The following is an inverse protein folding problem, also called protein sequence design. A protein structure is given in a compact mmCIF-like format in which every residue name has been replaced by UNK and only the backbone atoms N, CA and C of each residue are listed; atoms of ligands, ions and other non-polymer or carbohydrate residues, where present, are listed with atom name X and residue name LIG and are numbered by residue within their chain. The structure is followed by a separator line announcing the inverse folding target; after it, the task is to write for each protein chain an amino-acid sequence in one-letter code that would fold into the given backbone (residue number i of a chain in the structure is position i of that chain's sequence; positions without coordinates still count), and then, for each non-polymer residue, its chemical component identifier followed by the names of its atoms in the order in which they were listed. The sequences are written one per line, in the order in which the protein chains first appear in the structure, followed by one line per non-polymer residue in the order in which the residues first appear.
data_IF_063227724523
#
_entry.id   IF_063227724523
#
_cell.length_a   1.000
_cell.length_b   1.000
_cell.length_c   1.000
_cell.angle_alpha   90.00
_cell.angle_beta   90.00
_cell.angle_gamma   90.00
#
_symmetry.space_group_name_H-M   'P 1'
#
loop_
_entity.id
_entity.type
_entity.pdbx_description
1 polymer ?
#
# COMPACT_ATOMS: atom_id res chain seq x y z
N UNK A 1 7.20 37.45 1.51
CA UNK A 1 5.89 37.27 2.41
C UNK A 1 5.16 36.11 2.25
N UNK A 2 4.23 36.40 1.04
CA UNK A 2 3.15 35.86 0.30
C UNK A 2 3.78 34.15 0.01
N UNK A 3 4.95 33.68 -0.62
CA UNK A 3 5.22 32.73 -0.56
C UNK A 3 5.77 32.01 0.42
N UNK A 4 5.78 32.68 1.65
CA UNK A 4 6.20 31.60 2.99
C UNK A 4 4.61 31.38 3.73
N UNK A 5 3.62 32.07 3.58
CA UNK A 5 2.58 31.83 3.76
C UNK A 5 1.75 31.11 2.90
N UNK A 6 1.51 30.74 1.74
CA UNK A 6 1.39 29.53 0.47
C UNK A 6 1.67 28.49 1.38
N UNK A 7 3.52 28.17 0.85
CA UNK A 7 4.07 27.17 1.72
C UNK A 7 3.55 26.52 2.84
N UNK A 8 3.47 27.58 4.01
CA UNK A 8 3.18 27.31 5.36
C UNK A 8 1.35 26.53 4.97
N UNK A 9 0.53 27.10 4.17
CA UNK A 9 -0.73 26.49 4.24
C UNK A 9 -0.92 25.28 3.76
N UNK A 10 -0.15 24.94 2.54
CA UNK A 10 0.05 23.88 1.90
C UNK A 10 0.66 23.00 2.94
N UNK A 11 1.28 22.71 3.33
CA UNK A 11 1.85 22.35 4.77
C UNK A 11 1.29 21.93 6.11
N UNK A 12 0.10 23.19 6.14
CA UNK A 12 -1.06 22.90 7.28
C UNK A 12 -1.95 22.29 6.92
N UNK A 13 -2.23 21.81 5.89
CA UNK A 13 -3.42 21.32 4.73
C UNK A 13 -2.29 19.69 4.97
N UNK A 14 -1.40 19.33 4.20
CA UNK A 14 -0.81 18.39 4.29
C UNK A 14 -0.63 17.44 5.74
N UNK A 15 -0.34 18.68 7.05
CA UNK A 15 -0.21 17.89 8.02
C UNK A 15 -1.78 17.47 8.61
N UNK A 16 -2.67 18.18 8.35
CA UNK A 16 -3.89 17.92 8.71
C UNK A 16 -4.53 16.67 8.24
N UNK A 17 -4.23 16.71 6.87
CA UNK A 17 -4.83 15.06 5.82
C UNK A 17 -3.72 14.40 6.89
N UNK A 18 -2.23 14.05 6.86
CA UNK A 18 -1.67 13.05 7.68
C UNK A 18 -2.29 12.55 9.12
N UNK A 19 -2.68 13.53 10.01
CA UNK A 19 -3.26 13.70 11.13
C UNK A 19 -5.09 12.56 10.96
N UNK A 20 -5.44 12.95 9.75
CA UNK A 20 -7.10 12.42 10.05
C UNK A 20 -6.78 10.96 9.36
N UNK A 21 -5.90 10.96 8.41
CA UNK A 21 -5.13 9.39 8.17
C UNK A 21 -4.90 8.45 9.18
N UNK A 22 -3.89 9.21 10.02
CA UNK A 22 -3.66 8.30 11.14
C UNK A 22 -4.12 8.03 12.21
N UNK A 23 -5.54 8.90 11.91
CA UNK A 23 -6.70 8.59 13.19
C UNK A 23 -7.72 7.46 12.70
N UNK A 24 -7.83 7.56 11.50
CA UNK A 24 -8.69 6.56 10.80
C UNK A 24 -7.84 5.00 11.29
N UNK A 25 -6.55 4.96 10.56
CA UNK A 25 -5.18 3.83 10.96
C UNK A 25 -5.91 3.48 11.78
N UNK A 26 -5.63 4.03 13.02
CA UNK A 26 -5.73 3.63 14.76
C UNK A 26 -7.32 3.42 14.94
N UNK A 27 -7.88 3.98 14.78
CA UNK A 27 -9.44 3.46 14.72
C UNK A 27 -9.94 2.06 14.32
N UNK A 28 -9.46 1.66 13.10
CA UNK A 28 -9.66 0.66 12.37
C UNK A 28 -8.23 -0.25 12.36
N UNK A 29 -7.59 -0.39 13.26
CA UNK A 29 -6.47 -0.66 14.03
C UNK A 29 -5.54 -1.87 12.63
N UNK A 30 -5.49 -0.44 11.95
CA UNK A 30 -4.28 -0.71 10.60
C UNK A 30 -3.27 -1.40 10.83
N UNK A 31 -2.43 -2.34 11.33
CA UNK A 31 -1.18 -2.92 11.50
C UNK A 31 -0.66 -4.24 10.86
N UNK A 32 0.52 -3.71 10.42
CA UNK A 32 1.17 -4.96 9.56
C UNK A 32 2.47 -5.56 10.34
N UNK A 33 2.22 -6.61 10.85
CA UNK A 33 3.43 -7.15 11.70
C UNK A 33 3.93 -7.83 10.81
N UNK A 34 5.31 -8.75 11.81
CA UNK A 34 6.35 -9.73 10.78
C UNK A 34 5.48 -10.47 9.80
N UNK A 35 4.79 -11.18 10.66
CA UNK A 35 4.46 -12.47 10.46
C UNK A 35 3.95 -12.21 9.35
N UNK A 36 2.92 -11.15 8.85
CA UNK A 36 2.26 -10.48 7.74
C UNK A 36 3.07 -10.76 6.54
N UNK A 37 3.90 -9.97 7.09
CA UNK A 37 5.31 -9.49 5.94
C UNK A 37 5.90 -10.84 5.19
N UNK A 38 6.39 -11.74 6.47
CA UNK A 38 6.52 -13.08 6.24
C UNK A 38 5.89 -14.17 5.56
N UNK A 39 4.44 -14.12 5.77
CA UNK A 39 3.60 -14.83 4.95
C UNK A 39 2.97 -14.05 3.47
N UNK A 40 3.19 -12.61 3.18
CA UNK A 40 2.89 -12.32 1.84
C UNK A 40 4.25 -12.54 1.18
N UNK A 41 5.22 -13.05 1.79
CA UNK A 41 6.57 -12.82 1.14
C UNK A 41 6.46 -14.26 0.27
N UNK A 42 6.25 -15.22 1.40
CA UNK A 42 6.00 -16.72 1.14
C UNK A 42 5.02 -17.09 -0.15
N UNK A 43 3.93 -16.36 -0.14
CA UNK A 43 2.72 -16.09 -1.13
C UNK A 43 3.46 -15.36 -2.76
N UNK A 44 4.12 -14.27 -2.54
CA UNK A 44 4.71 -13.91 -3.64
C UNK A 44 5.63 -14.91 -4.52
N UNK A 45 6.72 -15.63 -2.91
CA UNK A 45 7.75 -16.94 -3.66
C UNK A 45 6.79 -17.86 -4.39
N UNK A 46 5.95 -18.49 -3.91
CA UNK A 46 4.92 -19.33 -4.77
C UNK A 46 4.38 -18.87 -5.87
N UNK A 47 3.80 -18.07 -5.81
CA UNK A 47 3.35 -17.65 -7.52
C UNK A 47 4.34 -17.20 -8.27
N UNK A 48 5.74 -16.91 -7.72
CA UNK A 48 7.05 -17.03 -8.95
C UNK A 48 7.21 -18.40 -9.47
N UNK A 49 7.22 -19.02 -8.21
CA UNK A 49 7.83 -20.39 -8.37
C UNK A 49 6.87 -21.59 -9.90
N UNK A 50 5.22 -21.01 -9.45
CA UNK A 50 4.29 -21.62 -10.20
C UNK A 50 4.26 -21.10 -11.39
N UNK A 51 4.83 -19.83 -12.00
CA UNK A 51 4.73 -19.04 -12.85
C UNK A 51 5.57 -19.51 -13.86
N UNK A 52 6.62 -19.41 -13.17
CA UNK A 52 8.20 -20.69 -14.10
C UNK A 52 7.76 -22.23 -14.03
N UNK A 53 6.81 -22.81 -13.96
CA UNK A 53 6.52 -23.81 -13.86
C UNK A 53 7.22 -25.00 -12.81
N UNK A 54 7.81 -24.44 -11.87
CA UNK A 54 8.37 -24.72 -10.62
C UNK A 54 7.23 -25.49 -9.52
N UNK A 55 7.40 -26.41 -8.79
CA UNK A 55 6.20 -27.16 -8.18
C UNK A 55 6.56 -26.02 -6.99
N UNK A 56 5.64 -25.70 -6.40
CA UNK A 56 5.13 -24.56 -5.09
C UNK A 56 6.69 -25.76 -4.22
N UNK A 57 7.25 -24.77 -3.45
CA UNK A 57 7.98 -25.36 -2.15
C UNK A 57 7.16 -25.92 -1.25
N UNK A 58 7.76 -26.54 -0.40
CA UNK A 58 7.48 -26.66 1.08
C UNK A 58 7.15 -25.77 1.56
N UNK A 59 6.89 -25.40 2.78
CA UNK A 59 6.23 -24.17 3.91
C UNK A 59 7.86 -24.01 4.44
N UNK A 60 8.40 -25.09 4.54
CA UNK A 60 9.95 -24.57 5.42
C UNK A 60 10.84 -24.12 4.34
N UNK A 61 11.12 -24.66 2.62
CA UNK A 61 11.57 -23.82 1.88
C UNK A 61 11.14 -22.13 1.51
N UNK A 62 9.84 -22.18 1.37
CA UNK A 62 9.24 -21.32 1.42
C UNK A 62 9.82 -20.18 2.46
N UNK A 63 9.34 -20.47 3.63
CA UNK A 63 10.03 -19.81 5.04
C UNK A 63 11.32 -19.27 5.05
N UNK A 64 12.22 -19.93 4.27
CA UNK A 64 13.90 -20.83 4.41
C UNK A 64 13.87 -19.04 3.41
N UNK A 65 13.91 -19.26 2.20
CA UNK A 65 13.60 -18.32 1.36
C UNK A 65 12.93 -16.79 1.43
N UNK A 66 11.93 -16.74 2.01
CA UNK A 66 11.30 -15.30 2.45
C UNK A 66 12.16 -14.75 3.36
N UNK A 67 12.91 -15.34 4.73
CA UNK A 67 13.18 -14.70 5.72
C UNK A 67 14.35 -14.25 4.88
N UNK A 68 15.34 -14.70 4.00
CA UNK A 68 16.58 -13.99 3.36
C UNK A 68 16.11 -13.25 3.16
N UNK A 69 15.10 -12.84 1.94
CA UNK A 69 14.68 -11.69 1.15
C UNK A 69 14.40 -10.87 2.21
N UNK A 70 13.84 -11.01 3.61
CA UNK A 70 13.24 -10.03 4.40
C UNK A 70 14.62 -9.62 5.05
N UNK A 71 15.67 -9.83 5.48
CA UNK A 71 17.33 -9.84 5.74
C UNK A 71 17.52 -8.39 5.49
N UNK A 72 17.05 -8.46 3.82
CA UNK A 72 17.34 -7.12 3.47
C UNK A 72 16.00 -6.15 3.77
N UNK A 73 16.61 -5.07 4.56
CA UNK A 73 15.75 -4.19 5.10
C UNK A 73 15.00 -3.01 3.84
N UNK A 74 15.50 -3.06 2.84
CA UNK A 74 14.90 -2.24 1.63
C UNK A 74 13.50 -2.73 1.04
N UNK A 75 14.09 -4.32 0.72
CA UNK A 75 12.66 -4.87 0.09
C UNK A 75 11.85 -5.38 1.61
N UNK A 76 11.70 -5.77 2.94
CA UNK A 76 11.31 -5.58 4.14
C UNK A 76 10.82 -4.44 3.98
N UNK A 77 10.63 -3.32 4.09
CA UNK A 77 10.07 -1.82 3.72
C UNK A 77 9.18 -1.85 2.92
N UNK A 78 9.61 -2.62 1.70
CA UNK A 78 8.59 -2.40 0.26
C UNK A 78 7.48 -3.34 0.35
N UNK A 79 7.79 -4.59 0.91
CA UNK A 79 6.69 -5.19 1.43
C UNK A 79 5.88 -4.95 2.09
N UNK A 80 5.68 -4.17 3.40
CA UNK A 80 5.46 -3.89 4.70
C UNK A 80 4.60 -2.69 3.75
N UNK A 81 5.16 -1.56 3.60
CA UNK A 81 4.34 -0.58 2.48
C UNK A 81 2.97 -0.90 1.67
N UNK A 82 3.39 -1.91 1.13
CA UNK A 82 2.52 -2.58 0.41
C UNK A 82 1.26 -3.13 1.04
N UNK A 83 1.48 -4.18 2.08
CA UNK A 83 0.33 -4.75 2.84
C UNK A 83 -0.56 -3.80 3.65
N UNK A 84 0.25 -2.47 3.97
CA UNK A 84 -0.14 -1.21 4.68
C UNK A 84 -0.69 -0.81 3.46
N UNK A 85 -0.51 -0.25 2.30
CA UNK A 85 -1.74 0.18 1.19
C UNK A 85 -2.60 -0.49 1.48
N UNK A 86 -2.57 -2.16 1.47
CA UNK A 86 -3.45 -2.86 0.61
C UNK A 86 -4.39 -2.58 1.85
N UNK A 87 -4.50 -3.16 3.18
CA UNK A 87 -5.28 -2.25 4.05
C UNK A 87 -5.91 -1.25 4.60
N UNK A 88 -5.20 -0.19 4.33
CA UNK A 88 -5.69 0.94 4.31
C UNK A 88 -6.68 1.16 2.76
N UNK A 89 -6.23 0.94 1.99
CA UNK A 89 -7.72 0.79 0.95
C UNK A 89 -8.43 0.38 1.30
N UNK A 90 -8.73 -0.91 1.71
CA UNK A 90 -9.52 -1.95 2.07
C UNK A 90 -10.62 -0.91 3.04
N UNK A 91 -10.12 -0.35 4.07
CA UNK A 91 -10.67 0.11 5.34
C UNK A 91 -11.62 1.75 4.52
N UNK A 92 -10.81 2.24 3.68
CA UNK A 92 -11.47 3.19 2.62
C UNK A 92 -12.72 2.88 2.12
N UNK A 93 -12.22 1.63 0.98
CA UNK A 93 -13.70 1.37 0.08
C UNK A 93 -14.62 0.47 1.27
N UNK A 94 -14.55 -0.31 2.58
CA UNK A 94 -15.34 -0.63 3.01
C UNK A 94 -16.40 0.71 3.79
N UNK A 95 -15.66 1.57 4.48
CA UNK A 95 -15.96 2.81 5.34
C UNK A 95 -16.64 3.97 4.56
N UNK A 96 -16.38 4.20 3.58
CA UNK A 96 -16.44 5.17 2.77
C UNK A 96 -17.43 5.44 1.70
N UNK A 97 -18.48 6.23 1.35
CA UNK A 97 -19.51 6.25 0.55
C UNK A 97 -18.59 6.28 -0.99
N UNK A 98 -18.34 5.70 -1.57
CA UNK A 98 -18.53 5.76 -3.08
C UNK A 98 -19.44 6.44 -3.77
N UNK A 99 -18.73 7.73 -4.49
CA UNK A 99 -20.53 8.38 -5.58
C UNK A 99 -19.12 7.92 -6.94
N UNK A 100 -20.01 7.00 -7.54
CA UNK A 100 -19.69 6.38 -8.96
C UNK A 100 -19.98 7.73 -9.80
N UNK A 101 -19.32 8.23 -10.56
CA UNK A 101 -19.59 8.90 -11.28
C UNK A 101 -19.32 8.28 -13.39
N UNK A 102 -19.92 8.11 -14.06
CA UNK A 102 -19.60 7.96 -15.32
C UNK A 102 -19.16 9.46 -16.07
N UNK A 103 -18.07 8.96 -17.04
CA UNK A 103 -17.18 10.09 -17.91
C UNK A 103 -17.32 9.32 -19.22
N UNK A 104 -17.14 10.33 -20.00
CA UNK A 104 -16.65 9.51 -21.15
C UNK A 104 -15.21 9.55 -21.17
N UNK A 105 -15.11 8.71 -22.56
CA UNK A 105 -13.42 8.69 -22.84
C UNK A 105 -12.88 9.47 -22.97
N UNK A 106 -13.14 10.50 -23.68
CA UNK A 106 -12.77 11.69 -23.89
C UNK A 106 -12.20 12.45 -22.72
N UNK A 107 -12.95 12.45 -21.86
CA UNK A 107 -13.31 13.30 -20.58
C UNK A 107 -12.44 12.26 -19.48
N UNK A 108 -12.07 10.91 -19.83
CA UNK A 108 -11.06 10.90 -19.20
C UNK A 108 -9.84 10.82 -19.44
N UNK A 109 -9.75 11.23 -20.49
CA UNK A 109 -8.18 11.15 -21.39
C UNK A 109 -7.98 12.18 -21.01
N UNK A 110 -8.67 13.84 -21.31
CA UNK A 110 -8.62 15.03 -20.53
C UNK A 110 -8.16 15.04 -18.98
N UNK A 111 -8.97 14.19 -18.06
CA UNK A 111 -7.93 13.93 -16.63
C UNK A 111 -6.97 13.34 -16.34
N UNK A 112 -6.66 12.50 -17.21
CA UNK A 112 -5.52 12.02 -17.21
C UNK A 112 -4.26 12.47 -17.51
N UNK A 113 -4.84 13.61 -18.75
CA UNK A 113 -3.35 14.13 -19.83
C UNK A 113 -2.95 15.63 -18.79
N UNK A 114 -4.21 16.27 -17.65
CA UNK A 114 -3.72 17.65 -17.35
C UNK A 114 -2.65 17.23 -15.78
N UNK A 115 -1.36 17.88 -16.28
CA UNK A 115 -0.36 18.02 -15.30
C UNK A 115 -0.40 19.01 -14.06
#
# INVERSE_FOLDING_TARGET
MEMLEKEYDMYAKSLQWQLIENKILENYEVKVTQDDVLEHTKKLIGMQMKQYGQPEGDDKQLTEIATNILKNEEERKKLYDRIFDERTLAVYKENFKLNEKSISYDDFVKLASEK
#
